data_IF_359140910092
#
_entry.id   IF_359140910092
#
_cell.length_a   1.000
_cell.length_b   1.000
_cell.length_c   1.000
_cell.angle_alpha   90.00
_cell.angle_beta   90.00
_cell.angle_gamma   90.00
#
_symmetry.space_group_name_H-M   'P 1'
#
loop_
_entity.id
_entity.type
_entity.pdbx_description
1 polymer ?
#
# COMPACT_ATOMS: atom_id res chain seq x y z
N UNK A 1 6.18 7.80 -18.17
CA UNK A 1 5.35 6.64 -18.20
C UNK A 1 5.83 6.26 -19.09
N UNK A 2 6.09 5.49 -20.15
CA UNK A 2 5.87 5.08 -21.60
C UNK A 2 5.80 6.78 -22.53
N UNK A 3 4.48 7.01 -23.25
CA UNK A 3 3.67 7.89 -23.65
C UNK A 3 3.27 8.56 -22.98
N UNK A 4 3.22 8.47 -21.76
CA UNK A 4 2.24 9.38 -20.49
C UNK A 4 2.87 9.79 -19.14
N UNK A 5 3.04 11.05 -19.42
CA UNK A 5 3.43 11.83 -18.17
C UNK A 5 3.08 11.72 -16.65
N UNK A 6 3.95 11.43 -15.69
CA UNK A 6 3.62 11.44 -14.06
C UNK A 6 3.74 13.23 -13.67
N UNK A 7 2.86 13.59 -12.96
CA UNK A 7 3.77 14.86 -12.69
C UNK A 7 2.57 15.16 -11.30
N UNK A 8 3.32 15.97 -11.06
CA UNK A 8 2.48 16.64 -9.42
C UNK A 8 0.93 17.09 -9.23
N UNK A 9 0.78 18.16 -10.96
CA UNK A 9 -0.35 18.70 -11.17
C UNK A 9 -1.03 17.83 -11.33
N UNK A 10 -1.50 16.76 -11.59
CA UNK A 10 -2.23 15.46 -11.93
C UNK A 10 -2.82 15.37 -10.37
N UNK A 11 -1.87 15.39 -9.37
CA UNK A 11 -2.86 14.99 -8.21
C UNK A 11 -3.29 16.42 -7.63
N UNK A 12 -2.62 17.26 -7.71
CA UNK A 12 -3.04 18.55 -7.51
C UNK A 12 -4.62 18.79 -8.04
N UNK A 13 -4.93 18.68 -9.08
CA UNK A 13 -6.11 18.98 -9.66
C UNK A 13 -7.11 17.55 -8.93
N UNK A 14 -7.01 16.70 -8.51
CA UNK A 14 -7.57 15.42 -8.13
C UNK A 14 -8.15 16.10 -6.80
N UNK A 15 -6.82 16.70 -5.61
CA UNK A 15 -7.43 17.59 -4.18
C UNK A 15 -7.84 18.89 -4.67
N UNK A 16 -8.03 19.37 -5.59
CA UNK A 16 -8.76 20.98 -6.08
C UNK A 16 -10.13 20.48 -6.55
N UNK A 17 -10.37 19.56 -7.01
CA UNK A 17 -11.67 18.90 -7.26
C UNK A 17 -12.67 18.96 -6.45
N UNK A 18 -14.05 19.53 -6.48
CA UNK A 18 -15.21 19.58 -5.27
C UNK A 18 -15.48 18.59 -5.06
N UNK A 19 -15.45 17.11 -6.10
CA UNK A 19 -15.94 15.89 -5.87
C UNK A 19 -14.84 14.77 -5.48
N UNK A 20 -13.42 15.26 -5.93
CA UNK A 20 -12.00 14.57 -5.74
C UNK A 20 -12.62 13.95 -4.23
N UNK A 21 -11.42 12.65 -4.21
CA UNK A 21 -11.25 11.74 -3.20
C UNK A 21 -10.45 12.38 -2.06
N UNK A 22 -9.06 13.24 -2.89
CA UNK A 22 -8.42 13.88 -2.26
C UNK A 22 -8.49 15.04 -1.39
N UNK A 23 -7.98 15.38 -0.18
CA UNK A 23 -8.50 16.58 0.51
C UNK A 23 -6.89 17.42 -0.14
N UNK A 24 -6.94 18.68 -0.23
CA UNK A 24 -5.77 19.78 -1.00
C UNK A 24 -4.82 19.43 0.42
N UNK A 25 -5.07 19.40 1.23
CA UNK A 25 -4.14 18.69 2.49
C UNK A 25 -3.16 17.75 2.33
N UNK A 26 -2.99 16.44 1.50
CA UNK A 26 -3.01 15.82 1.17
C UNK A 26 -1.79 15.51 0.37
N UNK A 27 -2.06 16.48 -0.36
CA UNK A 27 -1.01 17.57 -1.96
C UNK A 27 -0.33 18.47 -1.52
N UNK A 28 -0.92 19.43 -0.86
CA UNK A 28 -0.19 20.63 -0.79
C UNK A 28 0.22 20.52 1.00
N UNK A 29 1.45 21.06 1.30
CA UNK A 29 2.18 21.09 2.55
C UNK A 29 2.05 20.32 3.40
N UNK A 30 1.81 18.95 2.82
CA UNK A 30 1.92 17.37 3.04
C UNK A 30 2.56 16.94 4.66
N UNK A 31 2.10 16.83 5.73
CA UNK A 31 2.68 16.21 6.80
C UNK A 31 3.52 15.14 5.95
N UNK A 32 4.73 15.22 5.97
CA UNK A 32 5.55 13.75 5.35
C UNK A 32 5.30 12.45 6.03
N UNK A 33 4.87 12.50 7.61
CA UNK A 33 4.43 11.25 8.02
C UNK A 33 2.72 11.09 8.49
N UNK A 34 1.56 11.58 7.78
CA UNK A 34 0.41 11.31 7.29
C UNK A 34 0.11 10.36 6.53
N UNK A 35 0.24 8.94 7.14
CA UNK A 35 0.12 7.64 5.94
C UNK A 35 -1.23 7.82 5.90
N UNK A 36 -2.27 9.00 6.24
CA UNK A 36 -3.53 8.43 5.51
C UNK A 36 -3.53 8.85 4.56
N UNK A 37 -2.81 10.34 3.89
CA UNK A 37 -2.86 10.92 2.92
C UNK A 37 -2.48 10.33 1.38
N UNK A 38 -1.51 9.28 2.04
CA UNK A 38 -0.47 8.14 1.11
C UNK A 38 -1.71 7.24 1.10
N UNK A 39 -3.15 6.62 1.74
CA UNK A 39 -3.67 5.49 1.90
C UNK A 39 -4.71 5.89 0.76
N UNK A 40 -5.54 7.48 1.16
CA UNK A 40 -6.14 7.35 0.37
C UNK A 40 -6.04 7.77 -1.13
N UNK A 41 -4.58 8.25 -1.88
CA UNK A 41 -4.40 8.36 -2.92
C UNK A 41 -4.33 6.71 -3.59
N UNK A 42 -4.30 5.74 -2.76
CA UNK A 42 -3.79 4.47 -3.23
C UNK A 42 -5.32 3.34 -3.33
N UNK A 43 -6.51 4.15 -2.39
CA UNK A 43 -7.94 3.51 -2.20
C UNK A 43 -8.52 3.54 -3.64
N UNK A 44 -9.30 2.85 -3.61
CA UNK A 44 -10.10 2.49 -4.53
C UNK A 44 -10.82 3.51 -5.53
N UNK A 45 -11.49 4.37 -4.93
CA UNK A 45 -12.29 5.38 -4.77
C UNK A 45 -11.44 6.55 -5.93
N UNK A 46 -10.13 6.72 -5.21
CA UNK A 46 -9.10 7.82 -6.26
C UNK A 46 -9.12 6.68 -7.82
N UNK A 47 -8.69 5.68 -7.98
CA UNK A 47 -9.01 4.87 -9.11
C UNK A 47 -10.43 5.60 -9.72
N UNK A 48 -11.32 4.95 -9.48
CA UNK A 48 -12.85 5.60 -9.76
C UNK A 48 -12.97 6.74 -9.97
N UNK A 49 -12.58 7.56 -9.03
CA UNK A 49 -12.73 8.75 -9.78
C UNK A 49 -12.33 9.25 -11.07
N UNK A 50 -10.71 9.18 -10.87
CA UNK A 50 -9.70 8.60 -12.32
C UNK A 50 -10.30 8.32 -13.83
N UNK A 51 -10.97 6.82 -13.18
CA UNK A 51 -11.38 5.79 -14.34
C UNK A 51 -13.01 6.98 -15.12
N UNK A 52 -13.15 7.65 -14.18
CA UNK A 52 -14.72 8.71 -14.41
C UNK A 52 -14.64 9.63 -15.36
N UNK A 53 -13.35 10.03 -15.38
CA UNK A 53 -13.08 11.44 -15.56
C UNK A 53 -13.10 11.28 -17.77
N UNK A 54 -13.32 12.24 -18.15
CA UNK A 54 -13.74 12.30 -20.24
C UNK A 54 -12.41 11.73 -20.57
N UNK A 55 -12.41 11.00 -21.63
CA UNK A 55 -11.21 10.29 -22.38
C UNK A 55 -10.09 11.09 -22.67
N UNK A 56 -10.14 12.38 -23.01
CA UNK A 56 -9.02 13.10 -23.42
C UNK A 56 -8.32 13.83 -22.40
N UNK A 57 -9.11 13.82 -20.58
CA UNK A 57 -8.27 14.11 -19.85
C UNK A 57 -8.10 13.41 -18.71
N UNK A 58 -7.97 11.97 -19.09
CA UNK A 58 -7.60 10.69 -18.56
C UNK A 58 -6.41 10.73 -18.00
N UNK A 59 -5.34 10.69 -16.95
CA UNK A 59 -3.95 10.63 -16.60
C UNK A 59 -3.47 9.31 -16.80
N UNK A 60 -3.63 8.25 -17.82
CA UNK A 60 -3.64 7.28 -17.74
C UNK A 60 -2.03 6.37 -17.03
N UNK A 61 -1.20 6.93 -17.74
CA UNK A 61 0.25 6.49 -16.61
C UNK A 61 -0.22 6.97 -14.97
N UNK A 62 -0.76 7.59 -14.47
CA UNK A 62 -1.07 8.18 -13.09
C UNK A 62 -2.19 6.43 -12.63
N UNK A 63 -3.50 6.21 -13.48
CA UNK A 63 -4.10 5.07 -13.59
C UNK A 63 -3.46 4.10 -13.36
N UNK A 64 -2.51 3.85 -14.72
CA UNK A 64 -1.89 2.28 -13.90
C UNK A 64 -0.75 2.46 -13.38
N UNK A 65 -0.10 3.59 -12.85
CA UNK A 65 0.67 3.50 -11.50
C UNK A 65 0.13 2.93 -10.52
N UNK A 66 -1.00 4.23 -9.79
CA UNK A 66 -1.56 4.39 -8.98
C UNK A 66 -2.72 2.56 -8.64
N UNK A 67 -3.01 2.03 -10.22
CA UNK A 67 -3.50 0.78 -9.75
C UNK A 67 -2.18 -1.00 -9.39
N UNK A 68 -1.14 -0.42 -9.94
CA UNK A 68 -0.20 -1.78 -9.72
C UNK A 68 0.18 -1.59 -8.43
N UNK A 69 0.56 0.23 -8.10
CA UNK A 69 1.33 -0.12 -6.61
C UNK A 69 0.06 0.04 -5.61
N UNK A 70 -1.31 0.40 -5.77
CA UNK A 70 -2.54 -0.18 -4.74
C UNK A 70 -2.43 -1.40 -4.87
N UNK A 71 -2.81 -2.20 -5.55
CA UNK A 71 -2.71 -3.80 -5.70
C UNK A 71 -1.40 -4.53 -4.92
N UNK A 72 -0.20 -4.24 -5.36
CA UNK A 72 0.61 -4.45 -4.18
C UNK A 72 0.44 -3.65 -3.04
N UNK A 73 0.24 -2.75 -2.46
CA UNK A 73 -0.42 -2.51 -0.65
C UNK A 73 -1.50 -3.46 -0.54
N UNK A 74 -2.67 -3.65 -1.25
CA UNK A 74 -3.54 -4.87 -1.08
C UNK A 74 -3.44 -6.02 -0.67
N UNK A 75 -2.44 -6.29 -1.43
CA UNK A 75 -1.47 -7.84 -1.61
C UNK A 75 -1.09 -7.90 -0.18
N UNK A 76 -0.47 -7.25 0.35
CA UNK A 76 0.00 -6.91 2.06
C UNK A 76 -0.84 -6.54 3.20
N UNK A 77 -1.77 -5.42 2.61
CA UNK A 77 -3.06 -5.13 3.95
C UNK A 77 -4.03 -5.58 3.93
N UNK A 78 -4.75 -6.15 2.98
CA UNK A 78 -6.20 -6.82 2.88
C UNK A 78 -6.03 -7.89 3.32
N UNK A 79 -7.33 -8.24 3.90
CA UNK A 79 -7.71 -9.08 5.04
C UNK A 79 -8.57 -10.54 4.48
N UNK A 80 -9.17 -10.66 3.39
CA UNK A 80 -10.08 -11.13 2.24
C UNK A 80 -9.21 -12.13 1.55
N UNK A 81 -8.16 -11.72 0.59
CA UNK A 81 -7.67 -12.16 -0.62
C UNK A 81 -6.99 -13.26 -0.10
N UNK A 82 -7.18 -14.57 -0.44
CA UNK A 82 -5.87 -15.72 -0.74
C UNK A 82 -4.61 -15.26 -0.70
N UNK A 83 -3.68 -16.10 -0.31
CA UNK A 83 -2.55 -16.16 -0.63
C UNK A 83 -2.13 -16.14 -1.89
N UNK A 84 -2.84 -17.04 -2.80
CA UNK A 84 -2.44 -17.46 -4.61
C UNK A 84 -2.47 -15.78 -4.85
N UNK A 85 -3.90 -15.16 -4.90
CA UNK A 85 -4.47 -13.62 -5.09
C UNK A 85 -2.93 -12.86 -4.85
N UNK A 86 -2.21 -12.72 -3.66
CA UNK A 86 -1.12 -11.79 -3.07
C UNK A 86 -0.07 -12.02 -3.69
N UNK A 87 0.26 -13.19 -4.43
CA UNK A 87 1.50 -13.77 -4.83
C UNK A 87 1.26 -13.21 -6.37
N UNK A 88 -0.03 -13.68 -7.06
CA UNK A 88 -0.50 -12.84 -8.68
C UNK A 88 -0.27 -11.10 -8.25
N UNK A 89 -0.34 -10.55 -6.99
CA UNK A 89 -0.39 -8.87 -7.46
C UNK A 89 0.84 -8.31 -7.15
N UNK A 90 1.58 -9.30 -6.27
CA UNK A 90 3.24 -8.61 -6.15
C UNK A 90 4.20 -9.35 -7.04
N UNK A 91 3.51 -10.70 -8.39
CA UNK A 91 4.36 -10.91 -9.35
C UNK A 91 3.98 -10.07 -10.31
N UNK A 92 2.84 -9.17 -10.88
CA UNK A 92 2.68 -8.51 -11.44
C UNK A 92 3.42 -7.22 -11.49
N UNK A 93 2.71 -6.65 -10.31
CA UNK A 93 3.51 -5.11 -9.63
C UNK A 93 5.50 -5.08 -10.07
N UNK A 94 5.77 -6.05 -9.90
CA UNK A 94 7.28 -6.66 -9.87
C UNK A 94 7.55 -6.57 -11.58
N UNK A 95 6.73 -7.64 -12.36
CA UNK A 95 7.07 -7.35 -13.67
C UNK A 95 7.08 -5.75 -13.80
N UNK A 96 5.76 -5.16 -14.15
CA UNK A 96 5.77 -4.21 -14.30
C UNK A 96 6.74 -2.86 -13.83
N UNK A 97 7.35 -3.17 -12.62
CA UNK A 97 8.60 -2.12 -12.46
C UNK A 97 9.74 -2.16 -12.75
N UNK A 98 10.18 -3.72 -13.09
CA UNK A 98 11.54 -4.68 -14.04
C UNK A 98 11.06 -3.76 -15.47
N UNK A 99 10.16 -3.99 -16.11
CA UNK A 99 9.76 -3.77 -17.48
C UNK A 99 10.23 -2.07 -17.93
N UNK A 100 9.19 -1.04 -16.81
CA UNK A 100 9.42 0.31 -16.88
C UNK A 100 10.54 0.62 -16.68
N UNK A 101 11.12 -0.25 -15.83
CA UNK A 101 12.73 0.47 -15.57
C UNK A 101 13.87 -0.25 -16.49
N UNK A 102 13.71 -1.27 -17.28
CA UNK A 102 14.28 -1.48 -18.18
C UNK A 102 13.85 -0.66 -19.85
N UNK A 103 12.83 -0.02 -19.75
CA UNK A 103 12.41 0.58 -20.83
C UNK A 103 12.78 2.42 -20.78
N UNK A 104 12.87 2.93 -19.56
CA UNK A 104 13.68 4.46 -19.23
C UNK A 104 15.39 4.05 -19.55
N UNK A 105 15.63 2.49 -18.94
CA UNK A 105 17.28 2.67 -19.44
C UNK A 105 17.56 2.64 -20.73
N UNK A 106 16.76 2.03 -21.69
CA UNK A 106 16.99 1.51 -23.14
C UNK A 106 16.64 3.02 -23.86
N UNK A 107 15.69 4.02 -23.24
CA UNK A 107 15.62 5.16 -24.19
C UNK A 107 16.66 6.11 -24.10
N UNK A 108 16.90 6.52 -24.85
CA UNK A 108 18.53 7.09 -25.29
C UNK A 108 18.66 8.81 -24.45
N UNK A 109 17.31 9.26 -24.41
CA UNK A 109 17.02 10.87 -23.97
C UNK A 109 16.48 10.57 -22.26
N UNK A 110 16.31 9.82 -22.12
CA UNK A 110 15.42 9.39 -20.19
C UNK A 110 16.74 9.02 -19.58
N UNK A 111 16.55 9.20 -18.30
CA UNK A 111 17.87 9.10 -16.97
C UNK A 111 16.48 8.95 -16.12
N UNK A 112 17.06 7.34 -14.96
CA UNK A 112 16.29 7.02 -14.01
C UNK A 112 15.91 8.34 -12.90
N UNK A 113 16.77 9.32 -13.00
CA UNK A 113 16.35 10.52 -12.16
C UNK A 113 15.14 11.52 -12.36
N UNK A 114 14.61 11.47 -13.39
CA UNK A 114 13.98 12.25 -13.77
C UNK A 114 12.57 11.15 -14.40
N UNK A 115 12.75 10.52 -15.26
CA UNK A 115 11.70 9.46 -15.75
C UNK A 115 11.15 8.36 -15.15
N UNK A 116 11.93 8.21 -14.32
CA UNK A 116 11.38 7.01 -13.07
C UNK A 116 11.28 7.27 -11.95
N UNK A 117 10.75 6.34 -10.89
CA UNK A 117 10.68 6.37 -9.54
C UNK A 117 11.98 7.03 -8.64
N UNK A 118 12.34 7.32 -7.72
CA UNK A 118 13.56 7.22 -6.78
C UNK A 118 14.01 5.69 -6.69
N UNK A 119 15.33 5.53 -7.15
CA UNK A 119 16.27 4.46 -6.47
C UNK A 119 15.80 3.45 -5.34
N UNK A 120 15.54 4.46 -4.46
CA UNK A 120 14.91 4.00 -2.99
C UNK A 120 13.75 3.24 -3.03
N UNK A 121 12.68 4.12 -3.94
CA UNK A 121 10.98 3.84 -3.68
C UNK A 121 11.38 1.83 -4.75
N UNK A 122 12.23 2.24 -5.86
CA UNK A 122 12.22 0.80 -6.63
C UNK A 122 12.33 -0.08 -5.73
N UNK A 123 13.91 0.00 -4.90
CA UNK A 123 14.59 -1.23 -4.66
C UNK A 123 13.67 -1.91 -2.84
N UNK A 124 12.84 -0.89 -2.68
CA UNK A 124 11.57 -1.18 -1.44
C UNK A 124 10.53 -1.78 -2.31
N UNK A 125 10.17 -0.99 -3.01
CA UNK A 125 9.09 -2.00 -3.95
C UNK A 125 8.95 -3.02 -4.66
N UNK A 126 10.19 -3.38 -5.15
CA UNK A 126 10.47 -4.71 -5.55
C UNK A 126 10.81 -5.96 -4.40
N UNK A 127 11.55 -5.30 -3.27
CA UNK A 127 11.87 -5.79 -2.08
C UNK A 127 10.47 -6.31 -1.47
N UNK A 128 9.32 -5.38 -1.03
CA UNK A 128 7.99 -5.49 -1.10
C UNK A 128 6.85 -7.29 -1.89
N UNK A 129 7.51 -6.95 -2.84
CA UNK A 129 7.19 -7.76 -4.31
C UNK A 129 7.80 -9.11 -3.57
N UNK A 130 9.04 -9.36 -3.58
CA UNK A 130 9.55 -10.50 -3.67
C UNK A 130 9.92 -10.95 -2.07
N UNK A 131 9.88 -10.40 -1.02
CA UNK A 131 9.60 -10.71 0.70
C UNK A 131 8.04 -10.71 0.58
N UNK A 132 6.62 -10.32 -0.03
CA UNK A 132 5.88 -11.51 -0.16
C UNK A 132 5.55 -12.43 -0.90
N UNK A 133 6.27 -12.86 -1.60
CA UNK A 133 5.93 -14.32 -2.21
C UNK A 133 6.85 -15.35 -1.67
N UNK A 134 7.89 -15.05 -0.78
CA UNK A 134 8.92 -15.62 -0.13
C UNK A 134 8.45 -15.81 1.56
N UNK A 135 7.44 -14.82 1.64
CA UNK A 135 6.60 -15.22 2.75
C UNK A 135 5.67 -16.13 2.88
N UNK A 136 5.00 -16.36 1.45
CA UNK A 136 3.93 -17.08 1.09
C UNK A 136 4.76 -18.93 1.24
N UNK A 137 6.11 -18.72 0.46
CA UNK A 137 6.62 -20.22 -0.15
C UNK A 137 7.01 -20.55 0.50
N UNK A 138 7.96 -19.64 1.97
CA UNK A 138 8.97 -20.55 3.01
C UNK A 138 8.04 -20.52 4.14
N UNK A 139 6.35 -20.28 4.63
CA UNK A 139 6.14 -20.58 5.65
C UNK A 139 4.39 -20.82 5.93
N UNK A 140 4.45 -22.02 5.52
CA UNK A 140 3.41 -22.79 5.27
C UNK A 140 2.77 -23.35 6.90
N UNK A 141 3.49 -23.27 7.63
CA UNK A 141 3.16 -23.92 9.08
C UNK A 141 1.70 -23.16 10.06
N UNK A 142 2.09 -21.76 9.40
CA UNK A 142 0.85 -21.13 10.18
C UNK A 142 0.57 -20.24 9.41
N UNK A 143 -1.19 -19.47 9.92
CA UNK A 143 -1.60 -19.09 9.44
C UNK A 143 -1.01 -17.56 8.69
N UNK A 144 -0.21 -17.48 7.98
CA UNK A 144 0.02 -16.06 7.45
C UNK A 144 -0.82 -14.79 7.25
N UNK A 145 -0.63 -13.62 8.00
CA UNK A 145 -0.77 -12.54 8.09
C UNK A 145 -0.24 -11.21 7.61
N UNK A 146 0.03 -11.15 6.22
CA UNK A 146 1.10 -9.57 5.93
C UNK A 146 1.28 -8.39 6.50
N UNK A 147 -0.20 -8.11 6.91
CA UNK A 147 -0.44 -7.25 7.60
C UNK A 147 0.05 -6.95 8.77
N UNK A 148 0.29 -7.73 9.65
CA UNK A 148 1.59 -7.99 10.75
C UNK A 148 2.70 -7.67 10.64
N UNK A 149 3.54 -7.92 9.73
CA UNK A 149 4.68 -7.92 9.24
C UNK A 149 5.26 -6.16 8.55
N UNK A 150 4.77 -5.28 9.68
CA UNK A 150 4.70 -4.06 9.28
C UNK A 150 5.11 -2.97 10.99
N UNK A 151 5.27 -1.98 10.83
CA UNK A 151 5.89 -1.33 12.16
C UNK A 151 4.98 -0.60 13.06
N UNK A 152 3.66 -0.38 12.60
CA UNK A 152 2.60 -0.29 12.71
C UNK A 152 2.33 -0.37 13.63
N UNK A 153 2.18 -1.77 14.81
CA UNK A 153 2.51 -2.00 16.18
C UNK A 153 2.78 -1.52 17.08
N UNK A 154 4.40 -0.98 16.72
CA UNK A 154 5.68 -0.17 17.67
C UNK A 154 5.42 1.33 17.60
N UNK A 155 4.65 1.80 16.09
CA UNK A 155 4.51 3.28 16.13
C UNK A 155 3.29 3.47 16.89
N UNK A 156 2.10 2.85 17.23
CA UNK A 156 1.10 2.86 18.02
C UNK A 156 1.58 2.48 19.76
N UNK A 157 2.24 1.92 20.11
CA UNK A 157 3.13 2.01 21.59
C UNK A 157 3.84 2.50 21.84
N UNK A 158 4.46 3.44 20.90
CA UNK A 158 4.93 4.92 20.93
C UNK A 158 4.18 5.88 20.92
N UNK A 159 3.00 5.80 20.53
CA UNK A 159 2.06 7.10 20.58
C UNK A 159 1.43 7.03 21.93
N UNK A 160 0.86 5.25 22.38
CA UNK A 160 0.52 5.41 23.80
C UNK A 160 1.60 5.67 24.68
N UNK A 161 3.10 5.61 24.61
CA UNK A 161 3.71 6.20 25.36
C UNK A 161 3.77 7.40 25.51
N UNK A 162 4.23 8.32 24.85
CA UNK A 162 3.69 9.62 24.99
C UNK A 162 2.45 10.52 25.55
N UNK A 163 1.76 9.41 24.57
CA UNK A 163 0.46 9.88 25.99
C UNK A 163 0.47 9.75 27.51
N UNK A 164 1.04 8.88 28.13
CA UNK A 164 1.40 8.48 29.34
C UNK A 164 2.46 9.61 29.82
N UNK A 165 3.24 9.94 28.96
CA UNK A 165 4.67 10.75 29.32
C UNK A 165 5.06 11.12 27.79
N UNK A 166 5.05 12.32 27.85
CA UNK A 166 5.72 13.19 26.10
C UNK A 166 7.30 12.53 25.97
N UNK A 167 8.02 13.11 27.00
CA UNK A 167 9.50 12.75 27.42
C UNK A 167 10.02 11.35 28.24
N UNK A 168 10.00 10.39 27.91
CA UNK A 168 10.53 9.20 28.85
C UNK A 168 11.51 8.64 28.51
N UNK A 169 12.25 8.35 28.97
CA UNK A 169 13.94 7.82 29.19
C UNK A 169 13.39 6.15 29.51
N UNK A 170 14.43 5.30 28.99
CA UNK A 170 14.43 3.63 29.04
C UNK A 170 13.43 2.86 30.48
N UNK A 171 14.16 3.60 31.77
CA UNK A 171 13.31 3.74 32.95
C UNK A 171 12.06 3.80 32.68
N UNK A 172 11.52 4.87 32.19
CA UNK A 172 10.06 5.12 32.42
C UNK A 172 9.45 4.21 31.54
N UNK A 173 9.79 3.58 30.75
CA UNK A 173 9.44 2.37 30.21
C UNK A 173 8.88 1.37 30.17
N UNK A 174 10.23 1.17 31.18
CA UNK A 174 9.72 0.36 32.11
C UNK A 174 8.72 -0.27 33.04
N UNK A 175 8.55 1.07 33.59
CA UNK A 175 7.64 1.39 34.58
C UNK A 175 6.27 1.23 34.34
N UNK A 176 6.02 2.21 32.58
CA UNK A 176 4.77 1.77 32.33
C UNK A 176 4.16 1.06 31.41
N UNK A 177 5.21 -0.36 31.32
CA UNK A 177 5.07 -1.68 30.45
C UNK A 177 3.20 -1.89 31.03
N UNK A 178 2.96 -2.55 32.17
CA UNK A 178 2.05 -2.62 32.88
C UNK A 178 1.03 -1.66 32.31
N UNK A 179 1.07 -0.17 32.73
CA UNK A 179 -0.10 0.77 32.12
C UNK A 179 -0.17 0.68 30.26
N UNK A 180 1.06 0.42 29.89
CA UNK A 180 1.05 0.65 28.45
C UNK A 180 0.41 -0.52 27.86
N UNK A 181 0.50 -1.96 28.30
CA UNK A 181 -0.36 -3.14 28.18
C UNK A 181 -2.08 -3.00 28.20
N UNK A 182 -2.40 -1.95 29.47
CA UNK A 182 -3.59 -1.87 29.69
C UNK A 182 -4.42 -1.08 28.70
N UNK A 183 -3.85 -0.03 28.25
CA UNK A 183 -4.11 0.90 27.37
C UNK A 183 -4.53 0.27 25.90
N UNK A 184 -3.13 -0.23 25.50
CA UNK A 184 -3.18 -1.09 24.66
C UNK A 184 -4.57 -2.05 24.19
N UNK A 185 -4.65 -2.93 25.45
CA UNK A 185 -6.04 -3.66 25.60
C UNK A 185 -6.72 -2.83 24.95
N UNK A 186 -7.09 -1.45 25.65
CA UNK A 186 -8.37 -0.70 25.67
C UNK A 186 -8.56 -0.15 24.55
N UNK A 187 -7.36 0.77 23.99
CA UNK A 187 -7.47 0.88 22.61
C UNK A 187 -7.84 -0.31 21.49
N UNK A 188 -7.20 -1.37 21.89
CA UNK A 188 -7.85 -2.24 20.80
C UNK A 188 -9.27 -3.48 20.78
N UNK A 189 -10.20 -3.10 22.61
CA UNK A 189 -11.35 -3.18 22.84
C UNK A 189 -12.40 -2.46 21.66
N UNK A 190 -12.33 -2.82 20.13
CA UNK A 190 -13.71 -2.34 19.50
C UNK A 190 -14.04 -0.49 19.63
N UNK A 191 -13.30 0.48 19.37
CA UNK A 191 -14.26 1.43 19.01
C UNK A 191 -15.24 1.60 18.09
N UNK A 192 -16.57 2.04 18.64
CA UNK A 192 -18.01 1.94 17.62
C UNK A 192 -17.88 2.73 16.57
N UNK A 193 -18.85 2.32 15.23
CA UNK A 193 -18.48 2.91 13.93
C UNK A 193 -18.89 4.78 14.09
N UNK A 194 -19.28 4.79 15.30
CA UNK A 194 -19.65 6.23 15.21
C UNK A 194 -18.75 7.10 16.24
N UNK A 195 -17.21 6.72 16.22
CA UNK A 195 -16.61 6.84 17.13
C UNK A 195 -15.34 7.36 16.02
N UNK A 196 -15.79 5.98 14.89
CA UNK A 196 -14.33 5.73 13.72
C UNK A 196 -14.81 7.27 12.96
N UNK A 197 -15.96 7.41 12.76
CA UNK A 197 -16.45 8.79 12.13
C UNK A 197 -16.05 10.45 12.42
N UNK A 198 -15.56 10.50 13.92
CA UNK A 198 -15.13 11.81 14.38
C UNK A 198 -13.94 11.72 14.95
N UNK A 199 -12.82 10.66 14.54
CA UNK A 199 -11.61 10.59 14.60
C UNK A 199 -10.87 10.67 13.16
N UNK A 200 -11.49 11.56 12.09
CA UNK A 200 -11.48 11.53 10.91
C UNK A 200 -10.27 12.97 10.60
N UNK A 201 -9.95 13.61 11.65
CA UNK A 201 -9.36 14.57 11.44
C UNK A 201 -7.81 14.38 12.44
N UNK A 202 -7.48 13.82 12.75
CA UNK A 202 -6.34 13.55 13.75
C UNK A 202 -6.30 12.24 15.06
N UNK A 203 -5.81 11.25 13.93
CA UNK A 203 -5.10 10.12 14.78
C UNK A 203 -5.54 8.47 14.22
N UNK A 204 -4.23 8.47 13.55
CA UNK A 204 -4.21 6.25 13.68
C UNK A 204 -5.11 5.97 13.19
N UNK A 205 -5.37 5.01 12.04
CA UNK A 205 -6.55 4.28 12.04
C UNK A 205 -6.61 2.47 12.20
N UNK A 206 -6.83 2.33 13.23
CA UNK A 206 -6.71 0.87 14.01
C UNK A 206 -7.21 0.13 13.53
N UNK A 207 -6.45 -0.46 12.27
CA UNK A 207 -6.58 -1.83 11.41
C UNK A 207 -5.97 -3.08 12.48
N UNK A 208 -5.02 -3.01 13.07
CA UNK A 208 -4.09 -4.30 13.36
C UNK A 208 -4.97 -5.60 14.50
N UNK A 209 -5.92 -5.19 15.21
CA UNK A 209 -6.90 -6.08 15.66
C UNK A 209 -8.68 -5.87 15.12
N UNK A 210 -8.59 -6.18 14.24
CA UNK A 210 -9.84 -6.18 13.72
C UNK A 210 -9.96 -7.43 13.48
N UNK A 211 -10.42 -8.14 14.66
CA UNK A 211 -10.06 -9.85 14.15
C UNK A 211 -11.48 -10.49 13.60
N UNK A 212 -12.59 -9.85 13.86
CA UNK A 212 -13.96 -10.10 13.69
C UNK A 212 -14.40 -10.13 12.08
N UNK A 213 -14.21 -11.82 11.90
CA UNK A 213 -14.61 -12.04 10.19
C UNK A 213 -13.36 -12.51 9.90
N UNK A 214 -11.90 -12.75 10.56
CA UNK A 214 -11.02 -12.71 9.73
C UNK A 214 -11.21 -14.20 9.84
N UNK A 215 -11.04 -14.96 8.61
CA UNK A 215 -11.33 -16.69 7.93
C UNK A 215 -9.57 -16.98 8.23
N UNK A 216 -8.95 -17.46 9.65
CA UNK A 216 -8.37 -18.21 9.46
C UNK A 216 -7.32 -19.33 8.74
N UNK A 217 -8.53 -20.57 8.28
CA UNK A 217 -8.84 -21.23 7.30
C UNK A 217 -8.08 -20.79 6.29
N UNK A 218 -8.92 -19.85 5.73
CA UNK A 218 -8.29 -19.41 4.31
C UNK A 218 -7.10 -19.05 4.60
N UNK A 219 -6.24 -18.07 5.36
CA UNK A 219 -5.17 -17.97 5.65
C UNK A 219 -4.31 -19.08 5.66
N UNK A 220 -4.89 -20.21 6.03
CA UNK A 220 -3.67 -21.63 6.58
C UNK A 220 -3.38 -22.43 4.41
N UNK A 221 -4.20 -21.99 3.14
CA UNK A 221 -4.34 -22.55 2.48
C UNK A 221 -3.04 -21.97 1.78
N UNK A 222 -2.39 -22.24 1.39
CA UNK A 222 -0.70 -22.31 0.47
C UNK A 222 -1.25 -23.24 -0.92
N UNK A 223 -0.49 -22.02 -1.85
CA UNK A 223 -0.77 -22.58 -3.52
C UNK A 223 0.41 -23.54 -3.58
N UNK A 224 0.15 -24.82 -4.41
CA UNK A 224 0.79 -25.54 -5.06
C UNK A 224 1.94 -24.92 -5.90
N UNK A 225 2.89 -25.80 -6.29
CA UNK A 225 3.92 -25.02 -7.80
C UNK A 225 3.34 -24.59 -9.03
N UNK A 226 2.21 -25.34 -9.64
CA UNK A 226 1.06 -25.33 -10.70
C UNK A 226 0.23 -23.78 -10.46
N UNK A 227 -0.45 -23.62 -9.46
CA UNK A 227 -1.09 -22.49 -9.14
C UNK A 227 0.00 -21.91 -9.46
N UNK A 228 0.60 -21.42 -8.80
CA UNK A 228 1.69 -20.41 -8.62
C UNK A 228 2.90 -20.01 -10.21
N UNK A 229 2.81 -20.74 -11.00
CA UNK A 229 3.38 -20.81 -12.36
C UNK A 229 1.81 -20.17 -12.96
N UNK A 230 0.74 -20.62 -12.65
CA UNK A 230 -0.03 -20.11 -13.74
C UNK A 230 -0.61 -18.76 -13.07
N UNK A 231 -0.10 -18.11 -12.08
CA UNK A 231 -0.36 -16.98 -11.38
C UNK A 231 0.77 -16.14 -12.18
N UNK A 232 2.09 -16.90 -12.32
CA UNK A 232 2.84 -16.35 -13.00
C UNK A 232 2.54 -15.68 -14.47
N UNK A 233 2.10 -16.57 -14.99
CA UNK A 233 1.96 -16.25 -16.48
C UNK A 233 1.10 -15.15 -16.53
N UNK A 234 -0.81 -15.07 -15.89
CA UNK A 234 -1.25 -14.30 -15.65
C UNK A 234 -0.87 -13.08 -15.32
N UNK A 235 0.14 -13.03 -14.07
CA UNK A 235 0.93 -11.37 -13.54
C UNK A 235 1.52 -10.81 -14.92
N UNK A 236 2.31 -11.69 -15.53
CA UNK A 236 2.85 -10.99 -16.74
C UNK A 236 1.93 -10.81 -17.91
N UNK A 237 1.66 -11.49 -17.88
CA UNK A 237 0.47 -11.06 -19.65
C UNK A 237 -0.70 -9.87 -18.98
N UNK A 238 -0.87 -9.57 -17.45
CA UNK A 238 -1.41 -8.25 -17.00
C UNK A 238 -0.44 -7.32 -16.83
N UNK A 239 0.77 -7.70 -17.16
CA UNK A 239 1.75 -6.25 -16.69
C UNK A 239 1.91 -6.31 -17.69
N UNK A 240 2.02 -6.72 -19.03
CA UNK A 240 2.53 -6.29 -20.52
C UNK A 240 1.49 -5.68 -21.13
N UNK A 241 -0.13 -6.04 -20.92
CA UNK A 241 -1.03 -5.79 -21.27
C UNK A 241 -1.52 -3.65 -21.09
N UNK A 242 -0.68 -3.98 -18.89
CA UNK A 242 -0.81 -2.48 -18.36
C UNK A 242 0.11 -1.55 -19.10
N UNK A 243 1.62 -2.37 -19.46
CA UNK A 243 2.74 -1.73 -20.21
C UNK A 243 2.17 -1.23 -21.33
N UNK A 244 2.01 -1.56 -22.28
CA UNK A 244 1.44 -1.67 -23.84
C UNK A 244 0.43 -0.28 -23.19
N UNK A 245 -0.45 -0.45 -22.76
CA UNK A 245 -1.73 0.82 -22.91
C UNK A 245 -0.70 2.20 -22.30
N UNK A 246 0.55 2.30 -21.94
CA UNK A 246 0.98 3.56 -21.42
C UNK A 246 2.00 3.55 -22.59
N UNK A 247 2.09 2.77 -23.63
CA UNK A 247 3.07 3.21 -25.08
C UNK A 247 4.35 2.17 -24.57
N UNK A 248 4.67 1.19 -23.97
CA UNK A 248 5.66 0.49 -23.53
C UNK A 248 5.93 -0.96 -23.79
N UNK A 249 6.11 -0.93 -24.85
CA UNK A 249 6.36 -2.13 -25.47
C UNK A 249 7.60 -3.20 -25.04
#
# INVERSE_FOLDING_TARGET
MGDHPLHYEQLYDIAHSPIGPLFVRDVERVDKQDDRAAARLFLPETLEFLCKLQEGAKPLGLIVYLFVIGDLLDGWQNREIPHIKRIQLALRARAFLMAWHAHVLAHPDHTTHVQFISSQSHKILLSMCDSLILLVLYYPEYPLCPWLHSTEYVEHLFGILRQLRDDFTFSDIIYMVPKAVRYMSSAFSVLSIEEQGNKTAAGYHHTYFKSQGLDIAALMVYPGDTEISDAFDAATTEAEGLLSAVGIN
#
